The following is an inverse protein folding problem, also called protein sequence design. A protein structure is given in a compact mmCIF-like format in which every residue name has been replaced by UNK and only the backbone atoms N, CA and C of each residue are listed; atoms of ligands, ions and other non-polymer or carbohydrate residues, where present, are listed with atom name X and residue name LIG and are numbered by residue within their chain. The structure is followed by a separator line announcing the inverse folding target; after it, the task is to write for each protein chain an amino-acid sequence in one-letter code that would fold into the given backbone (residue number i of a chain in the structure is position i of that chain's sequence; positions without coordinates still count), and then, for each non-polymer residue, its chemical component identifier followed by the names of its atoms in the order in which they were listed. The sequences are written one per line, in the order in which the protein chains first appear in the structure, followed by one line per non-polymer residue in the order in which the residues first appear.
data_IF_376545690376
#
_entry.id   IF_376545690376
#
_cell.length_a   1.000
_cell.length_b   1.000
_cell.length_c   1.000
_cell.angle_alpha   90.00
_cell.angle_beta   90.00
_cell.angle_gamma   90.00
#
_symmetry.space_group_name_H-M   'P 1'
#
loop_
_entity.id
_entity.type
_entity.pdbx_description
1 polymer ?
#
# COMPACT_ATOMS: atom_id res chain seq x y z
N UNK A 1 -17.74 -3.80 -21.31
CA UNK A 1 -17.34 -4.51 -21.23
C UNK A 1 -18.07 -5.49 -21.15
N UNK A 2 -17.91 -7.14 -21.54
CA UNK A 2 -18.46 -8.15 -22.11
C UNK A 2 -19.05 -8.81 -20.88
N UNK A 3 -20.22 -9.50 -20.80
CA UNK A 3 -20.34 -10.73 -19.48
C UNK A 3 -19.82 -11.49 -19.34
N UNK A 4 -18.72 -11.97 -20.93
CA UNK A 4 -17.60 -12.89 -20.93
C UNK A 4 -16.31 -12.75 -19.84
N UNK A 5 -16.22 -11.43 -20.31
CA UNK A 5 -14.69 -10.82 -19.73
C UNK A 5 -14.96 -10.47 -18.25
N UNK A 6 -16.12 -10.71 -17.63
CA UNK A 6 -16.43 -10.21 -16.54
C UNK A 6 -16.05 -11.61 -15.74
N UNK A 7 -16.90 -12.68 -16.78
CA UNK A 7 -16.87 -13.77 -15.71
C UNK A 7 -15.20 -14.73 -15.90
N UNK A 8 -14.42 -14.56 -16.92
CA UNK A 8 -13.18 -14.60 -16.75
C UNK A 8 -12.39 -14.02 -15.63
N UNK A 9 -12.38 -12.36 -15.27
CA UNK A 9 -11.87 -11.99 -14.44
C UNK A 9 -12.25 -12.32 -13.07
N UNK A 10 -13.44 -12.61 -12.91
CA UNK A 10 -13.76 -13.64 -11.76
C UNK A 10 -13.35 -14.87 -11.35
N UNK A 11 -13.34 -15.39 -12.29
CA UNK A 11 -13.32 -17.18 -12.46
C UNK A 11 -11.26 -17.05 -12.25
N UNK A 12 -10.75 -15.80 -13.20
CA UNK A 12 -9.45 -15.62 -12.69
C UNK A 12 -8.85 -15.26 -11.21
N UNK A 13 -9.93 -14.18 -10.38
CA UNK A 13 -9.65 -13.48 -9.48
C UNK A 13 -9.58 -14.85 -8.30
N UNK A 14 -10.75 -15.90 -8.26
CA UNK A 14 -10.89 -17.14 -7.61
C UNK A 14 -9.98 -17.79 -7.22
N UNK A 15 -9.05 -18.35 -8.05
CA UNK A 15 -7.16 -18.82 -8.57
C UNK A 15 -6.68 -18.35 -7.54
N UNK A 16 -6.83 -17.11 -6.98
CA UNK A 16 -5.67 -16.23 -6.26
C UNK A 16 -6.06 -16.27 -4.83
N UNK A 17 -7.66 -16.94 -4.69
CA UNK A 17 -8.23 -16.41 -3.28
C UNK A 17 -7.22 -16.29 -2.24
N UNK A 18 -6.63 -18.02 -1.95
CA UNK A 18 -5.89 -18.28 -0.95
C UNK A 18 -4.61 -17.15 -0.69
N UNK A 19 -3.88 -17.13 -1.95
CA UNK A 19 -2.82 -16.14 -2.01
C UNK A 19 -3.52 -14.65 -1.04
N UNK A 20 -4.38 -14.32 -1.69
CA UNK A 20 -4.88 -12.80 -1.38
C UNK A 20 -5.42 -13.18 0.17
N UNK A 21 -5.80 -13.91 0.74
CA UNK A 21 -5.81 -14.41 2.42
C UNK A 21 -4.78 -14.34 2.74
N UNK A 22 -3.79 -14.82 2.27
CA UNK A 22 -2.16 -14.97 3.09
C UNK A 22 -1.42 -13.95 3.29
N UNK A 23 -2.03 -12.97 1.93
CA UNK A 23 -0.96 -11.27 2.05
C UNK A 23 -1.82 -11.00 2.27
N UNK A 24 -3.26 -10.29 2.83
CA UNK A 24 -3.91 -9.64 3.75
C UNK A 24 -3.47 -10.02 4.61
N UNK A 25 -3.57 -11.29 5.46
CA UNK A 25 -3.17 -11.58 6.79
C UNK A 25 -1.99 -11.43 7.17
N UNK A 26 -0.49 -11.74 6.28
CA UNK A 26 0.53 -11.11 6.29
C UNK A 26 0.69 -9.50 6.88
N UNK A 27 0.18 -8.41 5.52
CA UNK A 27 -0.20 -7.21 6.28
C UNK A 27 -0.44 -6.55 6.97
N UNK A 28 -1.71 -7.55 7.62
CA UNK A 28 -2.43 -6.89 9.23
C UNK A 28 -0.92 -7.28 9.97
N UNK A 29 -0.26 -7.88 9.93
CA UNK A 29 0.69 -8.56 11.10
C UNK A 29 1.55 -7.22 11.24
N UNK A 30 1.76 -6.26 10.53
CA UNK A 30 2.48 -5.02 10.81
C UNK A 30 2.42 -3.72 11.58
N UNK A 31 2.80 -4.11 12.63
CA UNK A 31 2.60 -2.52 13.25
C UNK A 31 3.13 -1.14 12.66
N UNK A 32 2.46 -0.67 11.28
CA UNK A 32 2.84 0.13 10.68
C UNK A 32 2.09 1.10 11.27
N UNK A 33 2.45 2.01 12.51
CA UNK A 33 2.27 3.50 12.79
C UNK A 33 3.06 4.77 12.39
N UNK A 34 2.26 5.52 12.34
CA UNK A 34 3.05 6.82 11.73
C UNK A 34 4.43 6.58 12.20
N UNK A 35 5.62 6.67 11.58
CA UNK A 35 6.99 6.43 11.64
C UNK A 35 7.17 4.93 11.26
N UNK A 36 6.79 4.14 11.53
CA UNK A 36 7.14 2.77 11.55
C UNK A 36 6.40 2.14 9.97
N UNK A 37 6.25 3.16 8.89
CA UNK A 37 5.72 2.26 8.03
C UNK A 37 7.36 1.76 7.36
N UNK A 38 8.01 1.97 7.15
CA UNK A 38 9.30 1.29 6.83
C UNK A 38 9.06 -0.52 6.13
N UNK A 39 9.08 -1.11 7.34
CA UNK A 39 9.19 -2.77 7.07
C UNK A 39 7.72 -2.83 6.35
N UNK A 40 6.55 -2.69 6.53
CA UNK A 40 5.43 -2.44 5.41
C UNK A 40 5.01 -2.82 4.15
N UNK A 41 6.10 -1.21 3.75
CA UNK A 41 6.60 -0.68 2.29
C UNK A 41 7.86 -1.86 1.72
N UNK A 42 8.81 -1.91 1.84
CA UNK A 42 9.67 -2.87 2.02
C UNK A 42 9.16 -4.61 1.61
N UNK A 43 7.75 -4.54 2.30
CA UNK A 43 7.09 -6.13 1.89
C UNK A 43 6.37 -5.82 0.84
N UNK A 44 5.58 -4.86 0.46
CA UNK A 44 5.13 -4.52 -0.46
C UNK A 44 5.77 -4.35 -1.61
N UNK A 45 6.48 -3.92 -1.64
CA UNK A 45 8.02 -3.49 -2.61
C UNK A 45 8.24 -4.71 -3.10
N UNK A 46 8.84 -6.05 -2.18
CA UNK A 46 8.85 -7.14 -2.90
C UNK A 46 7.91 -7.82 -3.57
N UNK A 47 6.54 -8.10 -2.99
CA UNK A 47 5.31 -8.55 -3.38
C UNK A 47 5.11 -7.98 -4.45
N UNK A 48 5.18 -6.89 -4.91
CA UNK A 48 4.91 -6.00 -6.00
C UNK A 48 6.25 -6.67 -7.35
N UNK A 49 7.30 -6.65 -6.90
CA UNK A 49 8.36 -7.45 -7.76
C UNK A 49 8.31 -8.65 -8.40
N UNK A 50 7.57 -9.60 -7.17
CA UNK A 50 7.24 -10.59 -7.80
C UNK A 50 5.69 -11.10 -8.49
N UNK A 51 5.29 -10.00 -8.26
CA UNK A 51 3.92 -10.07 -9.93
C UNK A 51 4.46 -9.50 -11.32
N UNK A 52 5.73 -8.77 -11.35
CA UNK A 52 6.31 -8.33 -12.33
C UNK A 52 6.51 -6.85 -12.51
N UNK A 53 6.21 -5.83 -11.37
CA UNK A 53 6.31 -4.47 -11.89
C UNK A 53 7.82 -4.16 -11.88
N UNK A 54 8.02 -3.10 -11.94
CA UNK A 54 8.70 -1.91 -11.89
C UNK A 54 8.56 -1.96 -11.04
N UNK A 55 9.22 -1.78 -9.44
CA UNK A 55 8.86 -1.38 -8.51
C UNK A 55 10.37 -0.03 -7.91
N UNK A 56 10.01 0.70 -7.50
CA UNK A 56 11.00 1.92 -6.79
C UNK A 56 10.27 2.18 -5.33
N UNK A 57 11.08 2.93 -4.75
CA UNK A 57 10.78 3.25 -3.22
C UNK A 57 11.55 4.73 -3.37
N UNK A 58 10.84 5.58 -2.20
CA UNK A 58 11.54 6.90 -2.33
C UNK A 58 10.48 7.70 -0.65
N UNK A 59 12.03 8.16 -0.29
CA UNK A 59 10.78 8.65 1.11
C UNK A 59 10.55 10.11 0.78
N UNK A 60 9.70 10.67 2.18
CA UNK A 60 9.27 11.92 1.38
C UNK A 60 10.12 12.71 1.42
N UNK A 61 10.42 14.11 0.45
CA UNK A 61 11.00 15.12 0.06
C UNK A 61 10.32 16.25 1.51
N UNK A 62 10.44 16.49 2.64
CA UNK A 62 9.76 16.97 3.33
C UNK A 62 9.91 18.77 3.29
N UNK A 63 11.17 19.29 2.79
CA UNK A 63 11.26 20.47 2.13
C UNK A 63 11.00 21.10 1.34
N UNK A 64 10.53 20.05 0.32
CA UNK A 64 9.80 20.01 -1.07
C UNK A 64 7.84 20.05 -1.04
N UNK A 65 7.31 19.38 -0.19
CA UNK A 65 5.92 18.86 0.35
C UNK A 65 5.65 20.37 1.11
N UNK A 66 6.21 20.75 1.94
CA UNK A 66 5.88 22.11 2.75
C UNK A 66 5.60 23.12 2.04
N UNK A 67 6.23 23.65 1.15
CA UNK A 67 5.80 24.70 0.02
C UNK A 67 4.64 24.59 -0.76
N UNK A 68 3.81 23.25 -0.28
CA UNK A 68 2.63 23.21 -1.20
C UNK A 68 1.33 24.08 -0.24
N UNK A 69 0.55 24.50 -0.72
CA UNK A 69 -0.33 25.03 -0.40
C UNK A 69 -1.61 23.91 0.21
N UNK A 70 -1.41 23.08 0.00
CA UNK A 70 -2.29 21.66 0.36
C UNK A 70 -1.73 21.15 1.64
N UNK A 71 -0.38 21.21 1.94
CA UNK A 71 0.99 20.55 3.17
C UNK A 71 -0.08 21.15 4.14
N UNK A 72 0.02 19.46 4.99
CA UNK A 72 -0.59 19.53 6.35
C UNK A 72 0.15 19.13 7.17
N UNK A 73 0.92 19.78 8.46
CA UNK A 73 2.15 19.26 9.29
C UNK A 73 1.84 18.21 9.76
N UNK A 74 2.83 16.95 10.04
CA UNK A 74 2.25 16.19 10.69
C UNK A 74 2.51 16.48 12.17
N UNK A 75 2.08 15.26 13.56
CA UNK A 75 2.05 15.27 14.54
C UNK A 75 3.41 16.13 14.88
N UNK A 76 3.69 16.82 16.29
CA UNK A 76 4.89 17.17 17.01
C UNK A 76 5.53 15.69 17.00
N UNK A 77 7.36 16.24 16.50
CA UNK A 77 8.15 15.05 16.75
C UNK A 77 7.73 14.04 15.68
N UNK A 78 7.30 14.18 14.95
CA UNK A 78 6.79 12.74 13.72
C UNK A 78 7.95 13.14 12.93
N UNK A 79 9.26 11.95 12.71
CA UNK A 79 10.20 12.02 11.96
C UNK A 79 9.15 11.97 10.26
N UNK A 80 9.93 12.66 9.57
CA UNK A 80 9.97 11.87 7.83
C UNK A 80 11.14 10.40 7.57
N UNK A 81 11.70 10.68 7.90
CA UNK A 81 13.01 10.00 7.77
C UNK A 81 12.20 8.28 7.73
N UNK A 82 13.19 7.64 6.64
CA UNK A 82 12.35 6.00 6.82
C UNK A 82 11.10 5.80 6.68
N UNK A 83 10.52 6.62 5.94
CA UNK A 83 8.71 6.71 5.37
C UNK A 83 8.96 6.60 4.29
N UNK A 84 8.90 5.75 3.30
CA UNK A 84 9.47 5.25 1.75
C UNK A 84 7.61 5.14 1.14
N UNK A 85 7.60 6.01 0.20
CA UNK A 85 6.20 5.34 -0.44
C UNK A 85 6.98 4.60 -1.66
N UNK A 86 5.87 3.50 -1.84
CA UNK A 86 5.69 2.48 -3.25
C UNK A 86 5.41 2.66 -4.39
N UNK A 87 6.28 2.84 -5.37
CA UNK A 87 5.57 2.77 -6.83
C UNK A 87 5.97 1.57 -7.58
N UNK A 88 4.55 1.22 -7.67
CA UNK A 88 4.95 -0.22 -9.14
C UNK A 88 4.01 0.39 -10.09
N UNK A 89 5.04 0.42 -11.61
CA UNK A 89 4.75 0.35 -12.60
C UNK A 89 4.36 -0.98 -13.41
N UNK A 90 3.45 -1.00 -13.80
CA UNK A 90 2.99 -1.86 -15.25
C UNK A 90 3.28 -1.36 -16.46
N UNK A 91 4.10 -0.99 -17.24
CA UNK A 91 3.93 -0.40 -18.73
C UNK A 91 3.17 -1.08 -19.64
N UNK A 92 1.73 -0.29 -20.04
CA UNK A 92 0.79 -0.63 -20.68
C UNK A 92 1.71 -0.58 -22.35
N UNK A 93 1.18 -1.72 -23.44
CA UNK A 93 1.67 -1.08 -24.74
C UNK A 93 0.88 -0.89 -25.57
N UNK A 94 -0.07 -0.01 -24.84
CA UNK A 94 -0.90 0.27 -26.60
C UNK A 94 -1.30 1.94 -25.91
N UNK A 95 -2.40 2.34 -26.39
CA UNK A 95 -2.90 3.87 -26.46
C UNK A 95 -4.10 3.90 -25.40
N UNK A 96 -3.67 3.28 -24.25
CA UNK A 96 -5.13 3.21 -23.62
C UNK A 96 -4.76 4.14 -21.97
N UNK A 97 -5.83 4.75 -21.69
CA UNK A 97 -5.98 5.76 -20.32
C UNK A 97 -4.81 5.12 -18.96
N UNK A 98 -4.04 5.95 -18.64
CA UNK A 98 -3.24 5.65 -17.21
C UNK A 98 -4.49 5.22 -16.46
N UNK A 99 -4.29 4.46 -15.55
CA UNK A 99 -4.64 3.61 -14.19
C UNK A 99 -3.67 4.01 -12.74
N UNK A 100 -4.57 4.95 -12.17
CA UNK A 100 -3.49 5.19 -10.77
C UNK A 100 -4.39 4.05 -9.97
N UNK A 101 -3.55 3.13 -9.20
CA UNK A 101 -4.48 2.75 -7.82
C UNK A 101 -3.36 3.25 -6.91
N UNK A 102 -4.17 3.79 -5.75
CA UNK A 102 -3.69 4.12 -5.01
C UNK A 102 -3.88 3.85 -3.12
N UNK A 103 -3.02 3.67 -2.05
CA UNK A 103 -3.53 3.24 -1.37
C UNK A 103 -2.53 3.66 -0.09
N UNK A 104 -2.97 3.75 0.90
CA UNK A 104 -2.14 4.13 2.65
C UNK A 104 -1.88 2.76 3.10
N UNK A 105 -0.82 2.68 4.22
CA UNK A 105 -0.69 1.91 4.81
C UNK A 105 -0.44 1.60 6.50
N UNK A 106 -0.33 3.35 6.35
CA UNK A 106 -0.24 3.54 7.82
C UNK A 106 -1.60 3.21 8.45
N UNK A 107 -1.28 2.63 10.02
CA UNK A 107 -2.73 2.59 10.84
C UNK A 107 -2.68 3.13 12.17
N UNK A 108 -3.36 2.93 12.44
CA UNK A 108 -4.28 3.69 14.06
C UNK A 108 -3.30 3.02 15.49
N UNK A 109 -3.09 3.36 16.42
CA UNK A 109 -2.91 2.75 17.43
C UNK A 109 -4.20 1.88 17.96
N UNK A 110 -3.97 0.90 18.46
CA UNK A 110 -5.68 0.51 19.40
C UNK A 110 -5.31 0.60 20.53
N UNK A 111 -6.81 0.93 21.45
CA UNK A 111 -6.97 1.53 22.36
C UNK A 111 -6.73 0.62 23.32
N UNK A 112 -6.16 1.56 24.36
CA UNK A 112 -6.05 0.83 25.79
C UNK A 112 -7.55 -0.25 26.43
N UNK A 113 -8.42 0.34 25.99
CA UNK A 113 -9.82 0.21 27.06
C UNK A 113 -10.30 -1.00 25.50
N UNK A 114 -9.40 -1.34 24.63
CA UNK A 114 -10.21 -2.39 23.48
C UNK A 114 -11.13 -3.43 23.73
N UNK A 115 -12.43 -4.18 23.35
CA UNK A 115 -13.35 -5.00 23.24
C UNK A 115 -13.11 -5.79 22.21
N UNK A 116 -11.90 -5.81 21.62
CA UNK A 116 -11.33 -6.75 20.50
C UNK A 116 -11.68 -8.34 21.13
N UNK A 117 -12.11 -9.42 20.32
CA UNK A 117 -12.31 -11.17 20.80
C UNK A 117 -11.06 -11.79 20.34
N UNK A 118 -10.29 -10.62 19.33
CA UNK A 118 -9.26 -11.33 19.24
C UNK A 118 -8.28 -10.25 19.25
N UNK A 119 -7.01 -10.30 18.74
CA UNK A 119 -6.05 -9.86 18.98
C UNK A 119 -5.80 -9.18 17.43
N UNK A 120 -5.61 -7.86 18.02
CA UNK A 120 -5.66 -6.48 16.67
C UNK A 120 -4.49 -6.97 15.56
#
# INVERSE_FOLDING_TARGET
MTEEIKKQLITEADKYKDRLVSLVSKLTQFDSFIGDEKEIAYFIKDELNKIGLEVRTEDVDHELIKKRKEYIPMPENTSYKDRPNVYGTLKGNGNGRDLYLFGHTDIVPVDENTTWKYPP
#
